data_IF_135625387677
#
_entry.id   IF_135625387677
#
_cell.length_a   1.000
_cell.length_b   1.000
_cell.length_c   1.000
_cell.angle_alpha   90.00
_cell.angle_beta   90.00
_cell.angle_gamma   90.00
#
_symmetry.space_group_name_H-M   'P 1'
#
loop_
_entity.id
_entity.type
_entity.pdbx_description
1 polymer ?
#
# COMPACT_ATOMS: atom_id res chain seq x y z
N UNK A 1 49.47 -46.55 -59.04
CA UNK A 1 49.06 -45.61 -58.26
C UNK A 1 47.82 -45.59 -58.24
N UNK A 2 47.17 -46.20 -56.79
CA UNK A 2 45.93 -46.41 -56.25
C UNK A 2 45.85 -44.58 -55.31
N UNK A 3 44.31 -44.56 -55.69
CA UNK A 3 43.85 -43.26 -55.31
C UNK A 3 42.72 -43.51 -54.25
N UNK A 4 43.58 -43.82 -52.63
CA UNK A 4 42.18 -43.75 -51.41
C UNK A 4 42.00 -42.53 -51.09
N UNK A 5 40.49 -43.11 -51.79
CA UNK A 5 39.04 -41.94 -51.37
C UNK A 5 38.77 -42.57 -50.17
N UNK A 6 39.22 -40.52 -49.17
CA UNK A 6 38.50 -41.04 -47.90
C UNK A 6 37.21 -40.39 -47.95
N UNK A 7 36.30 -41.29 -47.97
CA UNK A 7 34.91 -40.42 -47.58
C UNK A 7 34.92 -39.46 -46.34
N UNK A 8 34.87 -38.36 -46.43
CA UNK A 8 34.73 -37.90 -44.96
C UNK A 8 32.89 -37.54 -44.94
N UNK A 9 32.88 -38.65 -43.94
CA UNK A 9 31.13 -39.16 -43.58
C UNK A 9 31.09 -37.63 -42.62
N UNK A 10 30.58 -36.30 -43.29
CA UNK A 10 29.85 -35.21 -41.70
C UNK A 10 29.16 -35.90 -41.29
N UNK A 11 29.30 -36.08 -39.26
CA UNK A 11 28.54 -36.67 -38.30
C UNK A 11 27.25 -35.70 -38.52
N UNK A 12 26.04 -36.31 -38.60
CA UNK A 12 24.43 -36.15 -38.86
C UNK A 12 23.89 -35.40 -37.50
N UNK A 13 24.16 -34.32 -37.36
CA UNK A 13 23.76 -34.30 -35.62
C UNK A 13 22.24 -34.73 -35.85
N UNK A 14 21.51 -35.73 -35.33
CA UNK A 14 20.54 -36.03 -35.15
C UNK A 14 19.63 -35.23 -34.24
N UNK A 15 19.45 -33.91 -34.70
CA UNK A 15 18.36 -33.30 -33.24
C UNK A 15 17.12 -34.00 -33.44
N UNK A 16 16.97 -35.25 -32.22
CA UNK A 16 15.98 -35.81 -32.00
C UNK A 16 15.04 -34.81 -31.52
N UNK A 17 14.10 -34.79 -32.15
CA UNK A 17 12.67 -33.92 -31.60
C UNK A 17 12.03 -34.68 -31.08
N UNK A 18 12.14 -34.65 -29.21
CA UNK A 18 11.41 -35.68 -28.53
C UNK A 18 10.11 -35.16 -28.71
N UNK A 19 9.30 -35.84 -29.65
CA UNK A 19 8.09 -35.50 -29.81
C UNK A 19 7.38 -35.78 -28.30
N UNK A 20 6.75 -35.07 -27.46
CA UNK A 20 6.26 -34.78 -26.72
C UNK A 20 4.73 -35.28 -26.51
N UNK A 21 3.92 -36.06 -25.97
CA UNK A 21 2.61 -36.68 -26.24
C UNK A 21 1.53 -35.83 -25.29
N UNK A 22 0.24 -35.46 -26.21
CA UNK A 22 -0.48 -34.64 -25.64
C UNK A 22 -0.70 -33.93 -24.48
N UNK A 23 -0.70 -35.18 -23.55
CA UNK A 23 -0.77 -35.15 -22.13
C UNK A 23 0.40 -34.82 -21.52
N UNK A 24 1.35 -34.49 -21.88
CA UNK A 24 2.47 -34.14 -20.77
C UNK A 24 2.45 -32.26 -21.70
N UNK A 25 2.01 -32.18 -23.19
CA UNK A 25 1.66 -30.87 -23.36
C UNK A 25 0.76 -30.32 -22.72
N UNK A 26 -0.51 -30.90 -22.15
CA UNK A 26 -1.32 -30.50 -21.29
C UNK A 26 -1.26 -30.41 -19.80
N UNK A 27 -0.23 -31.35 -19.18
CA UNK A 27 0.27 -30.93 -17.82
C UNK A 27 0.79 -30.22 -17.51
N UNK A 28 2.16 -29.79 -18.68
CA UNK A 28 2.79 -28.59 -18.88
C UNK A 28 2.25 -27.54 -18.78
N UNK A 29 1.15 -26.98 -19.42
CA UNK A 29 0.25 -25.74 -20.35
C UNK A 29 -0.65 -26.08 -18.58
N UNK A 30 -1.14 -26.95 -18.52
CA UNK A 30 -1.74 -26.66 -17.09
C UNK A 30 -1.33 -25.88 -15.58
N UNK A 31 -0.38 -26.73 -15.21
CA UNK A 31 0.88 -26.06 -13.93
C UNK A 31 1.60 -24.51 -14.61
N UNK A 32 1.83 -24.16 -15.89
CA UNK A 32 2.06 -23.12 -15.78
C UNK A 32 0.43 -21.89 -15.38
N UNK A 33 -0.63 -22.03 -16.03
CA UNK A 33 -1.68 -21.69 -16.06
C UNK A 33 -1.80 -21.78 -14.33
N UNK A 34 -1.81 -22.69 -13.64
CA UNK A 34 -2.18 -22.61 -11.94
C UNK A 34 -1.03 -21.93 -11.49
N UNK A 35 -0.12 -21.86 -11.63
CA UNK A 35 1.17 -21.12 -11.32
C UNK A 35 0.38 -20.13 -11.62
N UNK A 36 0.57 -19.08 -12.49
CA UNK A 36 0.40 -17.81 -12.82
C UNK A 36 -0.97 -17.39 -12.06
N UNK A 37 -2.31 -18.06 -12.13
CA UNK A 37 -3.15 -17.89 -11.02
C UNK A 37 -2.97 -17.60 -9.59
N UNK A 38 -2.02 -18.37 -9.40
CA UNK A 38 -1.55 -18.75 -7.91
C UNK A 38 -0.74 -16.99 -7.59
N UNK A 39 0.01 -16.77 -8.59
CA UNK A 39 1.00 -15.41 -8.30
C UNK A 39 -0.42 -14.25 -8.23
N UNK A 40 -0.99 -14.23 -9.47
CA UNK A 40 -2.07 -13.17 -9.70
C UNK A 40 -2.97 -13.37 -8.37
N UNK A 41 -3.31 -14.59 -7.88
CA UNK A 41 -4.54 -14.57 -6.75
C UNK A 41 -3.73 -13.39 -5.51
N UNK A 42 -2.34 -14.06 -4.94
CA UNK A 42 -1.31 -13.74 -4.42
C UNK A 42 -1.41 -12.14 -4.30
N UNK A 43 -1.19 -11.21 -5.28
CA UNK A 43 -0.67 -9.98 -5.36
C UNK A 43 -2.30 -9.26 -5.33
N UNK A 44 -3.39 -9.95 -6.15
CA UNK A 44 -4.53 -8.82 -5.96
C UNK A 44 -5.10 -9.22 -4.48
N UNK A 45 -4.86 -10.46 -3.32
CA UNK A 45 -5.08 -10.62 -1.92
C UNK A 45 -4.00 -8.88 -0.97
N UNK A 46 -3.07 -9.39 -1.39
CA UNK A 46 -2.36 -8.45 -1.38
C UNK A 46 -2.75 -6.54 -1.41
N UNK A 47 -2.89 -6.51 -2.77
CA UNK A 47 -3.57 -5.10 -2.94
C UNK A 47 -4.88 -5.12 -2.35
N UNK A 48 -5.53 -5.56 -2.56
CA UNK A 48 -7.06 -5.70 -1.44
C UNK A 48 -6.82 -5.62 -0.18
N UNK A 49 -5.80 -6.30 0.43
CA UNK A 49 -5.55 -6.44 2.18
C UNK A 49 -4.93 -4.79 1.76
N UNK A 50 -4.13 -4.24 1.37
CA UNK A 50 -3.53 -2.84 1.27
C UNK A 50 -4.46 -1.76 1.57
N UNK A 51 -5.19 -1.78 0.58
CA UNK A 51 -6.33 -1.14 0.31
C UNK A 51 -7.19 -0.93 1.62
N UNK A 52 -7.69 -2.06 1.97
CA UNK A 52 -8.55 -2.17 2.69
C UNK A 52 -8.15 -1.89 3.69
N UNK A 53 -6.89 -2.43 4.20
CA UNK A 53 -6.29 -1.56 5.47
C UNK A 53 -5.92 0.20 5.67
N UNK A 54 -5.92 0.92 4.39
CA UNK A 54 -5.26 1.94 4.00
C UNK A 54 -7.14 2.60 4.55
N UNK A 55 -8.36 2.09 3.89
CA UNK A 55 -9.72 3.12 3.78
C UNK A 55 -10.09 2.74 5.30
N UNK A 56 -9.30 1.49 6.39
CA UNK A 56 -10.21 1.32 8.13
C UNK A 56 -9.29 2.44 8.73
N UNK A 57 -7.98 2.55 8.40
CA UNK A 57 -7.09 3.54 9.11
C UNK A 57 -7.46 5.07 9.08
N UNK A 58 -7.99 5.88 7.44
CA UNK A 58 -8.47 6.27 7.11
C UNK A 58 -9.61 6.86 7.67
N UNK A 59 -10.27 5.98 8.22
CA UNK A 59 -11.85 6.21 9.01
C UNK A 59 -11.83 6.62 10.13
N UNK A 60 -10.89 5.99 11.11
CA UNK A 60 -10.23 5.94 12.40
C UNK A 60 -9.68 7.50 12.70
N UNK A 61 -8.62 7.94 11.46
CA UNK A 61 -8.03 9.27 11.51
C UNK A 61 -9.23 10.27 11.70
N UNK A 62 -10.35 10.06 10.42
CA UNK A 62 -10.80 10.77 10.92
C UNK A 62 -12.45 10.82 11.72
N UNK A 63 -12.23 10.08 12.18
CA UNK A 63 -13.63 9.61 13.38
C UNK A 63 -12.66 10.86 14.89
N UNK A 64 -11.53 10.44 15.23
CA UNK A 64 -10.45 10.90 16.35
C UNK A 64 -10.28 12.34 15.79
N UNK A 65 -9.82 12.88 14.29
CA UNK A 65 -9.60 14.18 14.39
C UNK A 65 -10.87 15.15 14.71
N UNK A 66 -11.95 14.63 13.85
CA UNK A 66 -13.62 15.44 13.65
C UNK A 66 -13.41 15.38 15.36
N UNK A 67 -13.17 14.26 16.27
CA UNK A 67 -14.10 14.37 17.49
C UNK A 67 -12.67 15.81 18.55
N UNK A 68 -11.35 15.47 17.93
CA UNK A 68 -10.64 16.42 18.68
C UNK A 68 -10.77 18.21 18.20
N UNK A 69 -11.47 18.48 17.40
CA UNK A 69 -11.94 19.70 16.94
C UNK A 69 -13.31 19.88 17.30
N UNK A 70 -13.94 19.20 17.16
CA UNK A 70 -15.32 19.37 18.13
C UNK A 70 -15.14 19.42 19.72
N UNK A 71 -14.05 19.06 20.49
CA UNK A 71 -13.73 19.28 21.70
C UNK A 71 -12.98 20.62 21.57
N UNK A 72 -11.93 21.30 21.03
CA UNK A 72 -11.58 22.04 20.60
C UNK A 72 -12.00 23.25 20.30
N UNK A 73 -13.29 23.57 19.50
CA UNK A 73 -14.18 24.25 19.72
C UNK A 73 -15.38 24.37 20.86
N UNK A 74 -15.18 23.56 21.31
CA UNK A 74 -16.79 22.81 22.22
C UNK A 74 -17.78 23.19 21.60
N UNK A 75 -17.84 22.17 20.56
CA UNK A 75 -19.38 22.06 19.69
C UNK A 75 -19.38 20.82 20.24
N UNK A 76 -21.06 19.93 19.38
CA UNK A 76 -21.30 18.58 18.90
C UNK A 76 -20.66 18.68 17.82
N UNK A 77 -20.08 16.86 18.01
CA UNK A 77 -19.13 16.37 17.07
C UNK A 77 -20.04 16.84 15.87
N UNK A 78 -21.43 16.43 15.72
CA UNK A 78 -22.36 16.59 14.49
C UNK A 78 -22.12 17.83 13.64
N UNK A 79 -21.91 18.68 14.64
CA UNK A 79 -21.86 20.17 14.08
C UNK A 79 -20.46 19.81 12.98
N UNK A 80 -18.94 19.34 13.48
CA UNK A 80 -18.18 19.08 12.46
C UNK A 80 -18.79 18.83 10.97
N UNK A 81 -17.94 19.57 9.59
CA UNK A 81 -17.94 19.26 8.44
C UNK A 81 -17.30 18.02 7.84
N UNK A 82 -17.84 17.18 7.64
CA UNK A 82 -16.57 16.26 6.94
C UNK A 82 -15.25 17.15 6.15
N UNK A 83 -13.97 16.32 6.38
CA UNK A 83 -13.19 16.91 6.21
C UNK A 83 -12.76 16.89 4.61
N UNK A 84 -12.44 18.26 4.30
CA UNK A 84 -12.48 18.01 2.70
C UNK A 84 -10.96 18.14 1.98
N UNK A 85 -9.61 17.48 2.73
CA UNK A 85 -8.72 16.87 2.76
C UNK A 85 -8.58 15.99 3.44
N UNK A 86 -7.97 14.93 3.60
CA UNK A 86 -6.81 14.00 4.76
C UNK A 86 -5.65 13.55 3.44
N UNK A 87 -4.79 13.39 4.18
CA UNK A 87 -3.38 13.32 4.39
C UNK A 87 -2.40 12.34 5.05
N UNK A 88 -2.04 10.93 4.20
CA UNK A 88 -1.25 10.38 5.40
C UNK A 88 0.43 10.94 4.81
N UNK A 89 0.91 10.89 5.81
CA UNK A 89 2.43 10.83 6.33
C UNK A 89 3.66 9.85 7.21
N UNK A 90 4.31 9.34 6.21
CA UNK A 90 5.19 8.42 7.26
C UNK A 90 5.79 9.28 7.81
N UNK A 91 6.57 9.01 8.80
CA UNK A 91 7.80 9.34 9.67
C UNK A 91 8.96 10.76 9.21
N UNK A 92 9.42 10.03 7.60
CA UNK A 92 10.39 10.93 7.20
C UNK A 92 9.48 11.98 6.45
N UNK A 93 8.22 12.67 6.30
CA UNK A 93 7.83 13.62 5.84
C UNK A 93 6.81 14.56 6.80
N UNK A 94 6.95 14.63 8.42
CA UNK A 94 6.19 15.44 9.47
C UNK A 94 6.94 16.82 8.93
N UNK A 95 5.57 17.62 8.62
CA UNK A 95 5.95 19.33 8.45
C UNK A 95 6.32 19.99 9.69
N UNK A 96 7.41 21.07 9.67
CA UNK A 96 7.85 21.67 10.58
C UNK A 96 7.10 22.50 11.52
N UNK A 97 5.96 22.59 11.46
CA UNK A 97 4.83 23.38 12.22
C UNK A 97 4.23 22.90 13.48
N UNK A 98 4.71 23.71 14.61
CA UNK A 98 3.86 23.88 15.74
C UNK A 98 3.60 22.40 16.90
N UNK A 99 3.60 21.41 15.59
CA UNK A 99 3.55 19.93 16.89
C UNK A 99 4.53 19.35 16.57
N UNK A 100 5.25 18.74 17.69
CA UNK A 100 7.27 17.98 17.57
C UNK A 100 6.21 16.67 18.12
N UNK A 101 5.72 15.81 16.84
CA UNK A 101 5.83 14.35 17.34
C UNK A 101 6.99 13.88 17.27
N UNK A 102 7.05 13.53 18.99
CA UNK A 102 8.37 12.70 19.17
C UNK A 102 7.39 11.02 19.44
N UNK A 103 7.77 9.82 18.74
CA UNK A 103 9.15 9.60 18.22
C UNK A 103 9.43 8.59 16.64
N UNK A 104 10.48 8.56 16.33
CA UNK A 104 11.22 7.80 14.99
C UNK A 104 10.04 6.77 14.50
N UNK A 105 8.94 6.48 15.28
CA UNK A 105 8.27 5.69 14.30
C UNK A 105 6.98 5.77 14.00
N UNK A 106 6.63 6.84 14.76
CA UNK A 106 4.94 7.70 14.58
C UNK A 106 4.55 7.50 12.81
N UNK A 107 3.35 7.16 12.50
CA UNK A 107 2.65 7.34 11.09
C UNK A 107 1.77 9.01 11.52
N UNK A 108 1.42 9.21 10.57
CA UNK A 108 0.60 10.66 11.12
C UNK A 108 -0.42 10.64 9.92
N UNK A 109 -1.89 11.02 9.91
CA UNK A 109 -2.11 11.67 8.78
C UNK A 109 -2.92 13.06 9.59
N UNK A 110 -3.12 14.00 8.27
CA UNK A 110 -3.04 15.25 8.07
C UNK A 110 -4.35 15.58 8.16
N UNK A 111 -5.70 16.07 8.78
CA UNK A 111 -6.73 15.91 8.25
C UNK A 111 -7.08 17.72 8.72
N UNK A 112 -7.60 18.07 7.19
CA UNK A 112 -8.03 19.19 6.92
C UNK A 112 -9.51 19.83 6.99
N UNK A 113 -10.11 20.90 7.91
CA UNK A 113 -11.29 20.99 8.20
C UNK A 113 -11.82 22.42 8.34
N UNK A 114 -12.31 22.80 6.82
CA UNK A 114 -13.19 24.43 6.81
C UNK A 114 -14.45 24.35 8.33
N UNK A 115 -14.47 25.24 8.79
CA UNK A 115 -15.42 25.75 9.54
C UNK A 115 -15.54 26.81 9.92
N UNK A 116 -16.88 27.64 9.73
CA UNK A 116 -17.15 28.89 9.90
C UNK A 116 -16.01 29.47 9.25
N UNK A 117 -15.68 29.82 8.57
CA UNK A 117 -14.47 30.17 7.35
C UNK A 117 -12.90 30.38 7.92
N UNK A 118 -13.03 29.61 9.08
CA UNK A 118 -11.17 29.21 9.87
C UNK A 118 -10.96 27.77 9.31
N UNK A 119 -9.89 27.81 8.77
CA UNK A 119 -9.07 26.94 7.70
C UNK A 119 -8.21 25.98 9.55
N UNK A 120 -9.14 24.71 9.81
CA UNK A 120 -8.44 24.26 10.85
C UNK A 120 -7.45 22.99 10.30
N UNK A 121 -6.15 22.33 10.59
CA UNK A 121 -5.51 21.60 10.51
C UNK A 121 -5.37 20.28 11.72
N UNK A 122 -5.80 19.32 11.60
CA UNK A 122 -6.16 18.26 12.80
C UNK A 122 -4.94 17.38 12.39
N UNK A 123 -3.65 17.37 13.13
CA UNK A 123 -3.00 16.30 12.91
C UNK A 123 -3.29 14.89 13.93
N UNK A 124 -3.44 13.49 13.36
CA UNK A 124 -3.35 12.09 14.31
C UNK A 124 -2.13 11.39 13.96
N UNK A 125 -1.55 11.19 15.30
CA UNK A 125 -0.39 10.39 15.25
C UNK A 125 -1.06 8.98 15.98
N UNK A 126 -0.09 7.89 15.08
CA UNK A 126 -0.70 6.66 15.20
C UNK A 126 0.70 6.08 15.13
N UNK A 127 1.10 4.85 16.45
CA UNK A 127 1.85 3.83 16.40
C UNK A 127 1.64 2.39 15.77
N UNK A 128 2.27 2.18 14.88
CA UNK A 128 1.86 1.04 14.19
C UNK A 128 2.12 -0.42 15.24
N UNK A 129 2.00 -1.17 15.72
CA UNK A 129 2.32 -2.46 15.94
C UNK A 129 1.96 -3.34 15.19
N UNK A 130 2.98 -4.60 14.96
CA UNK A 130 1.58 -5.59 14.03
C UNK A 130 0.86 -6.50 14.11
N UNK A 131 -0.03 -5.99 15.43
CA UNK A 131 -1.18 -5.96 15.87
C UNK A 131 -2.21 -5.19 15.61
N UNK A 132 -2.08 -4.06 15.27
CA UNK A 132 -2.82 -2.79 15.89
C UNK A 132 -2.22 -1.80 16.25
N UNK A 133 -2.84 -0.47 16.53
CA UNK A 133 -2.32 0.61 17.73
C UNK A 133 -2.39 0.07 18.99
N UNK A 134 -0.88 1.25 19.28
CA UNK A 134 -0.49 1.41 20.96
C UNK A 134 -0.88 2.81 21.32
N UNK A 135 -0.56 4.01 20.40
CA UNK A 135 -1.07 5.22 20.72
C UNK A 135 -1.23 5.88 19.93
N UNK A 136 -2.59 6.69 20.51
CA UNK A 136 -3.24 7.72 19.21
C UNK A 136 -3.32 9.15 19.97
N UNK A 137 -3.08 10.15 19.44
CA UNK A 137 -3.17 11.60 19.68
C UNK A 137 -3.82 12.40 18.69
N UNK A 138 -4.42 13.50 18.98
CA UNK A 138 -4.98 14.07 17.73
C UNK A 138 -4.72 15.43 18.43
N UNK A 139 -4.12 16.42 17.43
CA UNK A 139 -3.61 18.07 17.37
C UNK A 139 -4.74 19.08 16.75
N UNK A 140 -5.20 20.26 17.06
CA UNK A 140 -5.68 21.05 16.17
C UNK A 140 -5.30 22.35 16.10
N UNK A 141 -4.59 22.22 15.40
CA UNK A 141 -3.88 23.67 15.10
C UNK A 141 -4.71 24.58 13.94
N UNK A 142 -5.13 26.11 14.09
CA UNK A 142 -6.35 27.26 14.03
C UNK A 142 -5.04 27.71 13.11
N UNK A 143 -5.43 28.12 11.79
CA UNK A 143 -4.26 28.81 10.79
C UNK A 143 -4.62 29.96 10.82
N UNK A 144 -5.52 30.95 11.96
CA UNK A 144 -5.85 32.31 11.81
C UNK A 144 -4.85 32.93 12.49
N UNK A 145 -4.76 32.14 13.50
CA UNK A 145 -3.76 32.93 15.27
C UNK A 145 -2.17 32.58 14.65
N UNK A 146 -1.62 32.34 13.44
CA UNK A 146 -0.13 32.17 13.01
C UNK A 146 0.31 33.45 12.30
#
# INVERSE_FOLDING_TARGET
MDKVEKEIVAPKTRMETKKRSGEEVFRDIFWKVFILLIVFGSIAINIYAFVSYNSEWKGKAISATTTALAEHLDVDVSKIPEPFQVTNYSNDVLPAHGVKLEPEELKAYEVMYLYEDTLYEVWYSYEENGFGFIFEEAYVVDRENE
#
